data_IF_927598758785
#
_entry.id   IF_927598758785
#
_cell.length_a   1.000
_cell.length_b   1.000
_cell.length_c   1.000
_cell.angle_alpha   90.00
_cell.angle_beta   90.00
_cell.angle_gamma   90.00
#
_symmetry.space_group_name_H-M   'P 1'
#
loop_
_entity.id
_entity.type
_entity.pdbx_description
1 polymer ?
#
# COMPACT_ATOMS: atom_id res chain seq x y z
N UNK A 1 -36.37 -22.02 -10.86
CA UNK A 1 -34.39 -22.18 -10.28
C UNK A 1 -34.16 -22.17 -8.50
N UNK A 2 -34.05 -23.13 -7.94
CA UNK A 2 -34.02 -22.90 -6.39
C UNK A 2 -32.49 -22.70 -6.08
N UNK A 3 -32.32 -21.29 -5.60
CA UNK A 3 -31.07 -20.87 -5.26
C UNK A 3 -30.92 -21.92 -4.01
N UNK A 4 -30.07 -22.66 -3.63
CA UNK A 4 -29.38 -23.58 -2.63
C UNK A 4 -29.40 -22.10 -1.66
N UNK A 5 -29.38 -21.82 -0.58
CA UNK A 5 -28.49 -20.90 0.22
C UNK A 5 -27.45 -22.07 1.02
N UNK A 6 -26.63 -22.15 0.50
CA UNK A 6 -25.43 -22.89 1.28
C UNK A 6 -25.27 -21.96 2.86
N UNK A 7 -25.44 -22.08 3.94
CA UNK A 7 -25.57 -21.66 5.33
C UNK A 7 -23.92 -21.72 5.28
N UNK A 8 -23.03 -20.45 5.03
CA UNK A 8 -21.80 -20.27 4.88
C UNK A 8 -21.52 -19.88 6.58
N UNK A 9 -22.30 -20.27 7.77
CA UNK A 9 -21.78 -19.53 9.36
C UNK A 9 -20.29 -20.03 9.39
N UNK A 10 -19.42 -19.42 8.61
CA UNK A 10 -18.11 -19.68 9.17
C UNK A 10 -18.12 -19.32 10.94
N UNK A 11 -17.36 -20.55 11.61
CA UNK A 11 -17.52 -19.85 12.69
C UNK A 11 -15.71 -18.76 13.32
N UNK A 12 -15.59 -18.21 12.44
CA UNK A 12 -14.26 -17.41 12.29
C UNK A 12 -14.25 -15.85 13.15
N UNK A 13 -15.26 -15.30 12.91
CA UNK A 13 -16.30 -13.98 13.29
C UNK A 13 -16.45 -14.06 14.91
N UNK A 14 -16.20 -15.24 15.30
CA UNK A 14 -16.73 -15.60 16.64
C UNK A 14 -15.42 -15.66 17.34
N UNK A 15 -14.17 -16.46 16.76
CA UNK A 15 -13.19 -16.92 17.02
C UNK A 15 -11.85 -16.07 17.15
N UNK A 16 -12.21 -15.47 16.14
CA UNK A 16 -11.20 -13.97 15.96
C UNK A 16 -10.96 -13.21 17.11
N UNK A 17 -12.34 -12.78 17.76
CA UNK A 17 -12.12 -11.56 18.43
C UNK A 17 -11.38 -12.34 20.27
N UNK A 18 -11.84 -13.84 20.22
CA UNK A 18 -11.80 -14.36 21.46
C UNK A 18 -10.19 -14.98 21.63
N UNK A 19 -9.60 -14.88 20.34
CA UNK A 19 -8.04 -15.71 19.75
C UNK A 19 -7.00 -14.01 20.12
N UNK A 20 -7.49 -12.92 19.63
CA UNK A 20 -6.81 -11.90 19.99
C UNK A 20 -7.27 -11.47 21.30
N UNK A 21 -8.27 -11.27 21.95
CA UNK A 21 -8.17 -11.35 23.46
C UNK A 21 -7.31 -12.17 24.50
N UNK A 22 -7.16 -13.27 23.72
CA UNK A 22 -5.76 -14.50 24.11
C UNK A 22 -4.25 -14.41 23.85
N UNK A 23 -4.64 -13.52 22.86
CA UNK A 23 -2.82 -13.69 22.66
C UNK A 23 -2.15 -12.64 22.60
N UNK A 24 -2.87 -11.06 22.64
CA UNK A 24 -2.35 -9.57 22.88
C UNK A 24 -1.92 -9.62 24.54
N UNK A 25 -2.43 -10.36 25.68
CA UNK A 25 -2.22 -10.08 26.36
C UNK A 25 -0.57 -11.47 26.66
N UNK A 26 -1.04 -12.83 26.43
CA UNK A 26 -0.02 -13.54 26.39
C UNK A 26 1.57 -13.06 25.72
N UNK A 27 1.54 -12.87 24.48
CA UNK A 27 2.39 -12.15 23.61
C UNK A 27 3.17 -10.77 24.21
N UNK A 28 2.56 -9.97 24.85
CA UNK A 28 3.30 -8.90 26.07
C UNK A 28 3.30 -9.81 27.14
N UNK A 29 3.07 -10.67 27.81
CA UNK A 29 3.56 -11.20 29.57
C UNK A 29 4.81 -11.99 28.54
N UNK A 30 4.69 -12.80 27.44
CA UNK A 30 6.06 -13.33 27.20
C UNK A 30 7.18 -12.48 26.82
N UNK A 31 7.15 -11.53 26.06
CA UNK A 31 7.78 -10.72 25.78
C UNK A 31 8.36 -9.63 27.17
N UNK A 32 7.79 -9.23 27.69
CA UNK A 32 8.12 -9.29 29.56
C UNK A 32 9.20 -10.17 30.38
N UNK A 33 8.65 -11.38 29.68
CA UNK A 33 9.70 -12.76 30.35
C UNK A 33 11.07 -12.80 29.53
N UNK A 34 10.96 -12.24 28.15
CA UNK A 34 12.63 -12.40 27.35
C UNK A 34 13.46 -11.51 28.34
N UNK A 35 12.94 -9.94 28.57
CA UNK A 35 13.19 -9.13 28.11
C UNK A 35 13.60 -8.37 29.89
N UNK A 36 13.41 -9.18 30.74
CA UNK A 36 13.99 -9.38 32.42
C UNK A 36 15.09 -9.89 32.48
N UNK A 37 16.05 -8.88 32.49
CA UNK A 37 17.65 -9.22 32.86
C UNK A 37 17.71 -9.20 34.70
N UNK A 38 18.79 -10.57 34.41
CA UNK A 38 18.54 -11.44 35.81
C UNK A 38 18.70 -10.48 37.20
N UNK A 39 18.87 -9.48 36.93
CA UNK A 39 19.62 -8.26 38.20
C UNK A 39 18.67 -7.23 38.39
N UNK A 40 17.62 -6.90 37.40
CA UNK A 40 16.83 -5.77 37.70
C UNK A 40 15.68 -6.49 38.58
N UNK A 41 15.27 -5.60 40.19
CA UNK A 41 14.33 -5.49 40.96
C UNK A 41 13.22 -5.53 40.14
N UNK A 42 11.88 -6.23 40.64
CA UNK A 42 10.49 -5.97 40.28
C UNK A 42 10.13 -4.91 40.45
N UNK A 43 10.76 -4.16 39.64
CA UNK A 43 9.56 -2.57 39.61
C UNK A 43 8.37 -3.73 38.42
N UNK A 44 7.02 -3.29 39.31
CA UNK A 44 6.03 -3.37 38.83
C UNK A 44 5.42 -3.66 37.32
N UNK A 45 6.05 -4.79 37.01
CA UNK A 45 5.47 -4.45 35.24
C UNK A 45 3.64 -4.64 35.08
N UNK A 46 3.06 -3.94 35.97
CA UNK A 46 2.16 -2.88 35.85
C UNK A 46 1.63 -2.44 34.28
N UNK A 47 1.08 -2.86 34.01
CA UNK A 47 0.54 -2.20 32.41
C UNK A 47 -0.28 -0.97 32.58
N UNK A 48 0.55 0.30 32.80
CA UNK A 48 0.35 1.28 33.44
C UNK A 48 -0.98 2.09 32.69
N UNK A 49 -1.33 2.62 33.61
CA UNK A 49 -3.19 3.04 33.57
C UNK A 49 -3.29 3.00 32.18
N UNK A 50 -2.38 4.20 31.71
CA UNK A 50 -2.37 4.43 30.00
C UNK A 50 -2.42 3.33 28.97
N UNK A 51 -2.18 2.43 29.19
CA UNK A 51 -2.08 0.89 28.59
C UNK A 51 -4.08 0.20 28.33
N UNK A 52 -4.38 0.55 29.34
CA UNK A 52 -6.05 0.35 29.63
C UNK A 52 -6.74 1.18 28.74
N UNK A 53 -6.70 2.41 28.46
CA UNK A 53 -7.82 3.55 27.73
C UNK A 53 -7.45 2.61 26.26
N UNK A 54 -6.19 2.55 25.61
CA UNK A 54 -6.35 1.84 24.17
C UNK A 54 -6.86 0.49 24.35
N UNK A 55 -6.36 -0.41 25.14
CA UNK A 55 -7.40 -1.42 25.26
C UNK A 55 -8.92 -1.84 25.17
N UNK A 56 -9.17 -0.57 26.30
CA UNK A 56 -11.08 -0.65 25.94
C UNK A 56 -10.98 0.71 25.29
N UNK A 57 -10.46 1.07 24.06
CA UNK A 57 -11.37 1.78 23.09
C UNK A 57 -10.85 1.01 21.67
N UNK A 58 -10.17 0.05 21.56
CA UNK A 58 -10.58 -1.17 20.87
C UNK A 58 -11.50 -1.85 21.29
N UNK A 59 -11.55 -2.25 22.71
CA UNK A 59 -12.64 -3.16 22.96
C UNK A 59 -13.87 -2.83 22.59
N UNK A 60 -14.06 -1.27 22.94
CA UNK A 60 -15.43 -0.54 22.24
C UNK A 60 -15.76 -0.36 21.26
N UNK A 61 -14.57 0.00 20.48
CA UNK A 61 -14.65 -0.15 19.11
C UNK A 61 -15.24 -1.44 18.31
N UNK A 62 -14.92 -2.66 18.76
CA UNK A 62 -15.09 -3.99 18.09
C UNK A 62 -16.41 -4.29 18.91
N UNK A 63 -16.79 -3.75 19.95
CA UNK A 63 -18.60 -3.49 20.56
C UNK A 63 -19.48 -2.80 20.03
N UNK A 64 -18.80 -2.01 19.30
CA UNK A 64 -19.57 -0.84 18.71
C UNK A 64 -19.79 -1.31 16.80
N UNK A 65 -18.76 -1.67 16.52
CA UNK A 65 -18.89 -2.68 15.55
C UNK A 65 -19.68 -3.72 15.59
N UNK A 66 -19.52 -4.39 16.14
CA UNK A 66 -20.74 -5.80 16.46
C UNK A 66 -22.08 -5.68 16.56
N UNK A 67 -22.09 -3.91 16.44
CA UNK A 67 -23.96 -3.31 16.20
C UNK A 67 -24.20 -3.38 14.72
N UNK A 68 -23.28 -2.46 14.29
CA UNK A 68 -22.71 -2.12 13.07
C UNK A 68 -22.87 -3.71 11.79
N UNK A 69 -22.56 -4.77 12.56
CA UNK A 69 -22.69 -6.18 12.02
C UNK A 69 -23.94 -6.35 11.96
N UNK A 70 -25.08 -5.55 12.33
CA UNK A 70 -26.63 -6.60 12.13
C UNK A 70 -26.72 -6.74 9.80
N UNK A 71 -25.75 -5.62 9.38
CA UNK A 71 -25.66 -6.11 8.21
C UNK A 71 -25.21 -7.06 6.97
N UNK A 72 -25.13 -8.15 6.83
CA UNK A 72 -24.25 -9.60 6.65
C UNK A 72 -23.38 -8.75 5.03
N UNK A 73 -23.80 -7.69 4.51
CA UNK A 73 -23.00 -7.33 3.86
C UNK A 73 -21.24 -6.68 4.07
N UNK A 74 -21.46 -5.94 5.50
CA UNK A 74 -20.82 -5.29 6.56
C UNK A 74 -19.85 -6.16 7.04
N UNK A 75 -20.53 -7.31 7.32
CA UNK A 75 -19.73 -8.31 8.36
C UNK A 75 -18.43 -9.16 6.80
N UNK A 76 -19.00 -9.28 5.58
CA UNK A 76 -18.19 -9.84 5.21
C UNK A 76 -16.87 -8.80 4.65
N UNK A 77 -17.27 -7.67 4.77
CA UNK A 77 -16.61 -6.78 3.97
C UNK A 77 -15.18 -6.62 5.76
N UNK A 78 -16.25 -6.43 6.26
CA UNK A 78 -15.15 -6.26 7.88
C UNK A 78 -14.20 -7.55 8.03
N UNK A 79 -14.57 -8.97 7.45
CA UNK A 79 -14.13 -9.84 7.91
C UNK A 79 -12.97 -9.89 6.55
N UNK A 80 -13.02 -9.46 5.48
CA UNK A 80 -12.30 -9.55 4.34
C UNK A 80 -10.59 -8.35 4.74
N UNK A 81 -11.07 -8.00 5.36
CA UNK A 81 -10.26 -6.28 6.19
C UNK A 81 -9.41 -7.20 7.13
N UNK A 82 -9.56 -7.88 7.63
CA UNK A 82 -8.97 -8.36 9.51
C UNK A 82 -7.17 -8.68 9.50
N UNK A 83 -6.55 -9.16 8.20
CA UNK A 83 -5.59 -9.41 8.05
C UNK A 83 -4.79 -8.39 8.22
N UNK A 84 -5.21 -7.06 7.72
CA UNK A 84 -4.42 -5.58 7.36
C UNK A 84 -5.11 -4.87 8.63
N UNK A 85 -6.37 -5.29 9.03
CA UNK A 85 -6.40 -4.48 10.49
C UNK A 85 -5.77 -5.18 11.61
N UNK A 86 -5.79 -6.68 11.74
CA UNK A 86 -4.60 -7.24 12.44
C UNK A 86 -3.57 -6.51 12.63
N UNK A 87 -2.50 -6.26 11.55
CA UNK A 87 -1.11 -5.46 11.21
C UNK A 87 -1.39 -4.62 11.66
N UNK A 88 -2.31 -3.67 11.05
CA UNK A 88 -2.08 -1.89 11.97
C UNK A 88 -2.43 -2.07 13.11
N UNK A 89 -3.09 -2.98 14.15
CA UNK A 89 -3.43 -2.23 15.73
C UNK A 89 -2.15 -3.16 16.00
N UNK A 90 -1.51 -4.47 15.22
CA UNK A 90 -0.24 -4.64 16.44
C UNK A 90 1.31 -3.75 16.06
N UNK A 91 1.00 -3.39 15.27
CA UNK A 91 1.87 -1.92 14.70
C UNK A 91 1.65 -0.65 16.13
N UNK A 92 0.55 -0.65 15.87
CA UNK A 92 -0.30 0.65 16.92
C UNK A 92 0.20 -0.02 18.48
N UNK A 93 0.09 -1.58 18.93
CA UNK A 93 0.22 -1.79 20.07
C UNK A 93 1.86 -1.95 20.24
N UNK A 94 2.83 -2.14 19.34
CA UNK A 94 3.94 -2.42 19.86
C UNK A 94 4.60 -1.05 19.72
N UNK A 95 4.01 -0.13 19.37
CA UNK A 95 4.06 1.47 19.26
C UNK A 95 4.15 1.66 21.01
N UNK A 96 2.96 1.47 21.22
CA UNK A 96 2.11 1.76 22.59
C UNK A 96 3.65 1.72 23.63
N UNK A 97 4.08 0.20 23.37
CA UNK A 97 5.07 -0.26 24.70
C UNK A 97 6.34 0.13 24.32
N UNK A 98 6.95 0.56 23.19
CA UNK A 98 8.13 1.14 23.00
C UNK A 98 8.63 2.69 22.98
N UNK A 99 7.20 3.24 23.11
CA UNK A 99 7.07 4.59 23.72
C UNK A 99 7.68 4.67 25.12
N UNK A 100 7.53 3.87 26.33
CA UNK A 100 7.99 3.85 27.25
C UNK A 100 9.62 4.15 27.64
N UNK A 101 10.55 3.63 26.70
CA UNK A 101 11.51 3.40 26.56
C UNK A 101 12.64 2.45 26.08
N UNK A 102 13.60 2.81 25.61
CA UNK A 102 14.63 1.95 25.53
C UNK A 102 15.22 1.72 23.73
N UNK A 103 14.30 2.03 22.90
CA UNK A 103 14.76 1.67 21.57
C UNK A 103 14.10 2.63 20.14
N UNK A 104 14.45 3.76 20.13
CA UNK A 104 13.65 4.88 19.18
C UNK A 104 13.66 3.91 17.52
N UNK A 105 14.95 3.20 17.29
CA UNK A 105 15.24 2.64 16.26
C UNK A 105 13.64 1.46 15.95
N UNK A 106 12.79 1.10 16.90
CA UNK A 106 11.82 0.02 16.55
C UNK A 106 10.47 0.92 16.10
N UNK A 107 10.62 1.96 16.86
CA UNK A 107 9.16 3.12 16.56
C UNK A 107 9.20 3.31 15.29
N UNK A 108 10.13 3.35 14.36
CA UNK A 108 10.25 3.17 12.52
C UNK A 108 9.70 2.42 11.98
N UNK A 109 9.78 1.19 12.53
CA UNK A 109 9.61 -0.22 12.02
C UNK A 109 8.00 -0.11 12.14
N UNK A 110 7.43 0.04 13.31
CA UNK A 110 5.71 0.16 13.71
C UNK A 110 5.17 1.43 12.97
N UNK A 111 5.67 2.46 12.47
CA UNK A 111 5.33 3.57 11.95
C UNK A 111 5.13 2.91 10.61
N UNK A 112 6.16 2.68 9.69
CA UNK A 112 5.98 1.49 8.42
C UNK A 112 5.19 0.68 8.24
N UNK A 113 5.43 -0.38 9.50
CA UNK A 113 3.85 -1.21 9.53
C UNK A 113 2.68 -0.98 9.82
N UNK A 114 2.40 0.35 10.58
CA UNK A 114 0.95 1.08 10.56
C UNK A 114 0.89 1.41 9.06
N UNK A 115 1.58 2.00 8.07
CA UNK A 115 1.68 2.71 6.59
C UNK A 115 1.18 1.47 5.68
N UNK A 116 1.67 0.35 5.99
CA UNK A 116 2.07 -0.84 5.14
C UNK A 116 0.42 -1.34 5.42
N UNK A 117 -0.17 -1.19 6.83
CA UNK A 117 -1.05 -1.86 6.86
C UNK A 117 -2.58 -1.60 6.23
N UNK A 118 -2.29 0.21 6.36
CA UNK A 118 -3.43 0.82 6.05
C UNK A 118 -3.60 0.81 4.45
N UNK A 119 -2.53 1.08 4.10
CA UNK A 119 -2.37 0.69 2.21
C UNK A 119 -2.56 -0.90 1.88
N UNK A 120 -2.49 -2.23 2.39
CA UNK A 120 -3.11 -3.07 2.20
C UNK A 120 -4.02 -2.95 2.70
N UNK A 121 -5.33 -2.35 3.75
CA UNK A 121 -6.36 -2.01 3.79
C UNK A 121 -7.29 -1.39 2.84
N UNK A 122 -6.79 -0.55 2.36
CA UNK A 122 -7.22 -0.21 0.87
C UNK A 122 -7.10 -0.64 -0.31
N UNK A 123 -6.39 -1.49 -0.36
CA UNK A 123 -6.05 -2.17 -1.75
C UNK A 123 -7.03 -3.32 -1.70
N UNK A 124 -7.05 -3.92 -0.59
CA UNK A 124 -8.15 -5.04 -0.08
C UNK A 124 -9.79 -4.86 -0.73
N UNK A 125 -10.02 -3.63 -0.33
CA UNK A 125 -11.63 -2.94 -0.31
C UNK A 125 -12.12 -3.48 -1.85
N UNK A 126 -11.36 -3.73 -2.96
CA UNK A 126 -11.75 -4.73 -4.42
C UNK A 126 -10.94 -5.75 -4.33
N UNK A 127 -9.62 -5.48 -3.54
CA UNK A 127 -9.02 -6.81 -3.82
C UNK A 127 -9.22 -7.98 -3.92
N UNK A 128 -9.89 -8.29 -2.51
CA UNK A 128 -10.69 -9.43 -1.92
C UNK A 128 -11.58 -10.06 -2.90
N UNK A 129 -12.25 -9.65 -3.44
CA UNK A 129 -13.33 -9.74 -4.35
C UNK A 129 -13.02 -10.19 -5.73
N UNK A 130 -12.00 -9.75 -5.91
CA UNK A 130 -11.13 -10.91 -7.46
C UNK A 130 -10.35 -11.63 -7.33
N UNK A 131 -9.97 -11.95 -5.54
CA UNK A 131 -9.70 -13.07 -5.59
C UNK A 131 -10.59 -14.22 -4.94
N UNK A 132 -11.61 -14.04 -4.79
CA UNK A 132 -12.60 -14.40 -4.84
C UNK A 132 -13.78 -14.62 -5.58
N UNK A 133 -13.76 -14.15 -6.82
CA UNK A 133 -14.52 -13.71 -8.06
C UNK A 133 -16.04 -13.49 -7.61
N UNK A 134 -15.85 -12.59 -6.50
CA UNK A 134 -17.07 -12.10 -5.91
C UNK A 134 -17.56 -11.27 -6.73
N UNK A 135 -16.56 -10.21 -6.94
CA UNK A 135 -16.93 -8.51 -7.65
C UNK A 135 -17.82 -8.45 -8.45
N UNK A 136 -18.28 -9.47 -9.42
CA UNK A 136 -19.29 -9.39 -10.58
C UNK A 136 -20.22 -9.90 -10.05
N UNK A 137 -20.58 -11.10 -9.12
CA UNK A 137 -22.05 -11.14 -8.45
C UNK A 137 -22.69 -10.35 -8.09
N UNK A 138 -21.81 -9.04 -6.76
CA UNK A 138 -22.09 -8.13 -6.65
C UNK A 138 -22.34 -6.79 -7.40
N UNK A 139 -21.81 -7.20 -8.59
CA UNK A 139 -22.15 -5.60 -10.30
C UNK A 139 -23.60 -6.45 -10.31
N UNK A 140 -24.07 -7.64 -10.19
CA UNK A 140 -25.89 -7.79 -10.72
C UNK A 140 -26.73 -7.76 -10.07
N UNK A 141 -26.32 -7.44 -8.43
CA UNK A 141 -27.37 -7.08 -7.93
C UNK A 141 -28.19 -5.57 -8.17
N UNK A 142 -29.21 -5.41 -8.15
CA UNK A 142 -30.31 -4.25 -8.16
C UNK A 142 -29.66 -3.04 -7.44
N UNK A 143 -28.40 -2.51 -7.15
CA UNK A 143 -28.20 -2.13 -6.38
C UNK A 143 -27.08 -0.89 -7.59
N UNK A 144 -27.10 0.82 -7.01
CA UNK A 144 -26.67 1.26 -7.61
C UNK A 144 -24.71 0.89 -7.60
N UNK A 145 -24.21 0.94 -8.84
CA UNK A 145 -22.69 0.95 -8.34
C UNK A 145 -21.98 1.63 -7.48
N UNK A 146 -22.55 3.19 -7.51
CA UNK A 146 -21.99 4.12 -6.61
C UNK A 146 -22.26 3.77 -5.35
N UNK A 147 -23.52 3.62 -4.79
CA UNK A 147 -23.61 2.80 -3.53
C UNK A 147 -22.40 1.79 -3.28
N UNK A 148 -22.27 0.34 -3.93
CA UNK A 148 -21.51 -0.22 -3.67
C UNK A 148 -20.16 -0.06 -3.36
N UNK A 149 -19.68 1.16 -4.29
CA UNK A 149 -18.53 1.23 -4.32
C UNK A 149 -18.31 2.46 -2.79
N UNK A 150 -19.26 3.53 -2.50
CA UNK A 150 -18.94 4.31 -1.50
C UNK A 150 -19.21 3.07 -0.25
N UNK A 151 -19.46 1.79 0.06
CA UNK A 151 -19.85 1.18 0.77
C UNK A 151 -18.78 0.06 1.24
N UNK A 152 -17.94 0.01 -0.07
CA UNK A 152 -16.44 -0.61 0.28
C UNK A 152 -15.37 0.24 0.80
N UNK A 153 -15.27 1.35 0.38
CA UNK A 153 -14.54 2.42 0.73
C UNK A 153 -15.02 3.30 1.65
N UNK A 154 -15.76 3.13 2.56
CA UNK A 154 -16.62 3.59 3.68
C UNK A 154 -15.99 2.23 4.50
N UNK A 155 -16.20 0.93 4.44
CA UNK A 155 -15.72 0.06 5.22
C UNK A 155 -13.83 0.15 5.66
N UNK A 156 -13.63 0.74 3.98
CA UNK A 156 -11.76 0.46 4.13
C UNK A 156 -11.32 1.38 4.99
N UNK A 157 -12.06 2.61 4.39
CA UNK A 157 -11.87 4.24 5.37
C UNK A 157 -11.70 4.29 6.40
N UNK A 158 -13.20 3.50 6.94
CA UNK A 158 -13.14 4.05 8.54
C UNK A 158 -12.37 2.69 9.59
N UNK A 159 -11.75 1.18 8.56
CA UNK A 159 -11.14 0.19 9.61
C UNK A 159 -9.30 1.27 9.52
N UNK A 160 -9.22 1.96 8.15
CA UNK A 160 -7.93 2.33 8.20
C UNK A 160 -7.75 3.82 8.97
N UNK A 161 -8.78 4.09 8.88
CA UNK A 161 -9.16 5.41 9.92
C UNK A 161 -8.87 5.25 11.35
N UNK A 162 -9.96 4.55 12.25
CA UNK A 162 -9.60 3.93 13.19
C UNK A 162 -8.56 3.44 13.73
N UNK A 163 -7.58 2.64 12.79
CA UNK A 163 -6.15 2.28 12.91
C UNK A 163 -5.34 3.54 13.25
N UNK A 164 -5.48 4.21 12.32
CA UNK A 164 -4.73 5.63 12.30
C UNK A 164 -4.83 6.56 13.40
N UNK A 165 -6.07 6.84 13.70
CA UNK A 165 -6.32 7.24 15.61
C UNK A 165 -5.71 6.45 15.96
N UNK A 166 -5.52 5.77 16.70
CA UNK A 166 -5.41 4.71 17.71
C UNK A 166 -3.57 5.00 17.60
N UNK A 167 -3.07 4.60 16.52
CA UNK A 167 -1.61 4.55 16.10
C UNK A 167 -1.04 6.03 16.57
N UNK A 168 -2.04 7.42 15.74
CA UNK A 168 -1.50 8.36 16.43
C UNK A 168 -1.64 9.27 17.97
N UNK A 169 -2.78 8.41 18.68
CA UNK A 169 -2.44 8.91 19.98
C UNK A 169 -1.75 7.83 20.94
N UNK A 170 -1.08 6.57 20.25
CA UNK A 170 0.05 6.08 20.69
C UNK A 170 0.95 6.57 21.10
N UNK A 171 1.21 7.51 19.17
CA UNK A 171 2.55 8.32 18.85
C UNK A 171 3.22 9.07 19.74
N UNK A 172 1.57 10.20 19.79
CA UNK A 172 1.86 11.36 20.47
C UNK A 172 2.05 11.69 21.81
N UNK A 173 1.88 10.55 22.47
CA UNK A 173 1.87 10.48 24.18
C UNK A 173 3.51 10.08 24.25
N UNK A 174 4.02 9.73 23.06
CA UNK A 174 6.22 9.57 23.33
C UNK A 174 6.72 10.42 22.71
N UNK A 175 6.19 11.35 21.65
CA UNK A 175 6.94 12.39 20.87
C UNK A 175 6.51 13.98 21.33
N UNK A 176 7.34 14.19 21.91
CA UNK A 176 7.29 15.85 21.74
C UNK A 176 7.41 16.55 20.62
N UNK A 177 7.25 15.73 19.41
CA UNK A 177 6.89 16.67 17.62
C UNK A 177 5.76 16.98 17.98
N UNK A 178 5.78 18.26 17.16
CA UNK A 178 4.24 19.01 16.76
C UNK A 178 3.38 17.72 16.22
N UNK A 179 2.09 17.83 16.92
CA UNK A 179 1.20 17.14 16.57
C UNK A 179 0.24 17.41 15.17
N UNK A 180 0.49 17.81 13.93
CA UNK A 180 0.46 18.52 13.52
C UNK A 180 1.43 17.79 12.41
N UNK A 181 2.45 17.62 12.27
CA UNK A 181 3.61 16.88 11.68
C UNK A 181 3.11 15.66 11.56
N UNK A 182 3.05 14.64 12.93
CA UNK A 182 2.69 13.43 13.47
C UNK A 182 1.12 13.28 12.55
N UNK A 183 0.13 13.95 12.67
CA UNK A 183 -0.56 13.65 12.16
C UNK A 183 -0.58 13.44 10.64
N UNK A 184 0.16 14.53 9.62
CA UNK A 184 0.32 14.51 8.09
C UNK A 184 1.10 12.86 7.65
N UNK A 185 2.09 13.01 9.00
CA UNK A 185 3.06 11.18 8.69
C UNK A 185 2.41 10.25 8.45
N UNK A 186 1.19 10.15 9.31
CA UNK A 186 0.39 9.25 9.55
C UNK A 186 -0.59 9.30 9.30
N UNK A 187 -1.32 10.33 8.79
CA UNK A 187 -2.49 10.42 7.85
C UNK A 187 -2.27 10.21 6.15
N UNK A 188 -0.76 10.90 5.90
CA UNK A 188 -0.41 11.07 4.02
C UNK A 188 -0.67 9.15 3.96
N UNK A 189 -0.10 7.63 4.22
CA UNK A 189 -0.52 6.65 4.11
C UNK A 189 -1.80 6.28 3.61
N UNK A 190 -2.55 6.61 4.52
CA UNK A 190 -4.24 6.29 4.43
C UNK A 190 -5.50 7.32 3.46
N UNK A 191 -4.68 8.66 3.09
CA UNK A 191 -5.13 9.57 2.03
C UNK A 191 -4.62 9.01 0.71
N UNK A 192 -3.10 8.43 0.81
CA UNK A 192 -2.71 7.87 -0.29
C UNK A 192 -3.37 6.58 -1.11
N UNK A 193 -3.64 5.75 0.20
CA UNK A 193 -4.45 4.00 -0.20
C UNK A 193 -5.14 4.35 -0.36
N UNK A 194 -6.41 5.35 0.07
CA UNK A 194 -7.87 5.10 0.02
C UNK A 194 -7.76 6.15 -1.68
N UNK A 195 -6.73 6.85 -2.08
CA UNK A 195 -7.10 7.65 -3.48
C UNK A 195 -6.80 6.79 -4.51
N UNK A 196 -5.70 6.05 -4.03
CA UNK A 196 -5.18 5.22 -5.57
C UNK A 196 -4.79 3.73 -5.30
N UNK A 197 -5.23 3.26 -4.23
CA UNK A 197 -5.40 1.86 -4.19
C UNK A 197 -6.11 1.26 -4.86
N UNK A 198 -7.51 1.77 -4.94
CA UNK A 198 -8.51 1.62 -5.25
C UNK A 198 -8.36 1.23 -6.94
N UNK A 199 -8.04 2.29 -7.43
CA UNK A 199 -7.68 2.57 -8.59
C UNK A 199 -6.70 1.27 -9.58
N UNK A 200 -5.59 1.44 -8.48
CA UNK A 200 -4.58 0.07 -9.21
C UNK A 200 -5.06 -1.31 -8.84
N UNK A 201 -5.67 -1.78 -8.48
CA UNK A 201 -6.26 -2.52 -7.73
C UNK A 201 -7.68 -3.21 -8.99
N UNK A 202 -8.45 -2.11 -9.22
CA UNK A 202 -9.72 -2.19 -10.15
C UNK A 202 -8.57 -2.59 -11.57
N UNK A 203 -7.55 -1.58 -11.78
CA UNK A 203 -7.04 -2.37 -13.40
C UNK A 203 -6.50 -3.14 -13.35
N UNK A 204 -5.39 -3.50 -12.25
CA UNK A 204 -4.54 -4.86 -11.95
C UNK A 204 -5.07 -6.49 -11.62
N UNK A 205 -6.57 -5.97 -11.11
CA UNK A 205 -7.78 -7.10 -10.65
C UNK A 205 -6.83 -8.62 -9.88
N UNK A 206 -5.93 -7.51 -9.14
CA UNK A 206 -5.32 -7.84 -7.86
C UNK A 206 -4.80 -7.11 -6.44
N UNK A 207 -5.28 -7.97 -5.26
CA UNK A 207 -4.89 -6.94 -4.04
C UNK A 207 -3.74 -6.63 -4.00
N UNK A 208 -2.40 -7.50 -4.48
CA UNK A 208 -0.81 -7.42 -3.98
C UNK A 208 -0.49 -6.29 -5.18
N UNK A 209 -1.12 -6.63 -6.54
CA UNK A 209 -0.85 -5.49 -7.20
C UNK A 209 -1.03 -4.05 -7.07
N UNK A 210 -2.18 -3.99 -6.21
CA UNK A 210 -3.07 -2.72 -6.14
C UNK A 210 -1.90 -2.07 -5.19
N UNK A 211 -1.87 -2.99 -4.17
CA UNK A 211 -0.59 -2.36 -2.93
C UNK A 211 0.63 -1.82 -3.16
N UNK A 212 1.18 -2.64 -4.68
CA UNK A 212 2.48 -2.62 -4.44
C UNK A 212 2.60 -1.19 -5.80
N UNK A 213 1.95 -0.88 -6.25
CA UNK A 213 1.74 0.44 -7.55
C UNK A 213 1.05 0.99 -6.20
N UNK A 214 0.53 1.20 -5.64
CA UNK A 214 0.16 2.51 -4.36
C UNK A 214 1.42 3.00 -3.65
N UNK A 215 2.42 2.02 -3.51
CA UNK A 215 3.39 2.62 -3.14
C UNK A 215 4.53 3.08 -4.29
N UNK A 216 5.09 2.43 -5.14
CA UNK A 216 5.56 2.70 -5.94
C UNK A 216 5.24 3.41 -7.32
N UNK A 217 4.34 4.22 -7.63
CA UNK A 217 3.89 5.18 -8.48
C UNK A 217 4.41 6.28 -7.94
N UNK A 218 3.71 6.83 -6.95
CA UNK A 218 3.56 7.99 -6.04
C UNK A 218 5.12 8.05 -5.66
N UNK A 219 5.59 7.19 -5.21
CA UNK A 219 7.30 7.28 -4.57
C UNK A 219 7.90 7.57 -5.97
N UNK A 220 7.69 6.88 -7.40
CA UNK A 220 8.80 7.18 -8.27
C UNK A 220 8.16 8.67 -8.92
N UNK A 221 7.04 9.25 -8.70
CA UNK A 221 6.55 10.33 -9.67
C UNK A 221 7.27 11.33 -8.73
N UNK A 222 7.38 11.38 -7.52
CA UNK A 222 7.59 12.40 -6.93
C UNK A 222 9.48 12.36 -6.68
N UNK A 223 10.33 11.42 -6.96
CA UNK A 223 11.11 10.91 -7.04
C UNK A 223 11.37 12.31 -8.31
N UNK A 224 10.69 11.80 -9.97
CA UNK A 224 10.83 12.27 -11.14
C UNK A 224 10.65 13.87 -10.95
N UNK A 225 9.60 14.41 -10.10
CA UNK A 225 9.57 15.73 -9.69
C UNK A 225 10.46 16.23 -9.20
N UNK A 226 11.08 15.74 -7.91
CA UNK A 226 12.10 16.58 -7.06
C UNK A 226 13.66 16.45 -8.43
N UNK A 227 13.49 15.16 -9.05
CA UNK A 227 14.83 15.75 -10.00
C UNK A 227 14.71 16.90 -10.80
N UNK A 228 13.37 17.01 -11.77
CA UNK A 228 13.17 18.29 -12.25
C UNK A 228 13.17 19.26 -11.26
N UNK A 229 12.55 19.53 -10.54
CA UNK A 229 12.66 20.56 -9.61
C UNK A 229 14.36 20.84 -9.61
N UNK A 230 15.06 19.97 -9.19
CA UNK A 230 16.69 20.13 -9.08
C UNK A 230 17.29 20.72 -9.89
N UNK A 231 16.75 19.69 -11.24
CA UNK A 231 17.66 20.35 -12.53
C UNK A 231 17.21 21.94 -13.27
N UNK A 232 16.15 21.68 -12.78
CA UNK A 232 15.52 23.50 -12.72
C UNK A 232 16.09 24.29 -11.90
N UNK A 233 16.73 24.10 -10.64
CA UNK A 233 17.30 25.25 -9.87
C UNK A 233 18.18 25.20 -10.36
N UNK A 234 19.39 24.14 -10.86
CA UNK A 234 20.75 23.95 -11.33
C UNK A 234 20.89 24.65 -12.25
N UNK A 235 20.01 24.64 -13.19
CA UNK A 235 19.83 25.75 -14.63
C UNK A 235 19.33 27.28 -13.91
N UNK A 236 18.44 27.68 -13.04
CA UNK A 236 18.26 28.81 -12.83
C UNK A 236 19.73 29.21 -11.46
N UNK A 237 20.81 28.73 -10.70
CA UNK A 237 21.59 29.07 -10.25
C UNK A 237 22.53 29.29 -11.11
N UNK A 238 22.81 28.51 -12.08
CA UNK A 238 23.47 29.14 -13.37
C UNK A 238 23.60 30.05 -14.42
N UNK A 239 21.71 30.82 -14.14
CA UNK A 239 21.76 32.04 -14.52
C UNK A 239 21.46 33.10 -13.42
N UNK A 240 21.31 32.88 -12.00
CA UNK A 240 21.78 33.94 -10.76
C UNK A 240 22.39 34.22 -10.62
N UNK A 241 23.90 33.23 -10.87
CA UNK A 241 25.38 33.84 -11.41
C UNK A 241 25.44 35.18 -11.97
N UNK A 242 24.21 35.41 -12.77
CA UNK A 242 24.32 36.47 -13.40
C UNK A 242 23.43 37.61 -13.10
N UNK A 243 22.70 37.48 -12.10
CA UNK A 243 21.76 38.06 -11.41
C UNK A 243 21.62 37.77 -9.99
N UNK A 244 22.81 38.27 -8.88
CA UNK A 244 22.37 37.60 -7.55
C UNK A 244 21.13 38.48 -6.50
N UNK A 245 20.00 38.70 -7.25
CA UNK A 245 19.30 39.21 -5.84
C UNK A 245 18.16 38.41 -5.83
N UNK A 246 17.90 37.38 -6.53
CA UNK A 246 16.67 36.78 -6.32
C UNK A 246 16.33 35.13 -5.75
N UNK A 247 17.41 34.99 -4.85
CA UNK A 247 17.68 33.57 -4.81
C UNK A 247 17.34 33.04 -3.20
N UNK A 248 16.36 34.36 -2.70
CA UNK A 248 16.23 33.47 -1.18
C UNK A 248 14.48 33.43 -1.20
N UNK A 249 13.78 33.66 -2.13
CA UNK A 249 12.11 33.06 -2.03
C UNK A 249 11.67 31.56 -2.22
N UNK A 250 12.88 31.12 -3.25
CA UNK A 250 12.49 30.18 -3.78
C UNK A 250 11.95 28.18 -2.95
N UNK A 251 12.34 28.21 -1.27
CA UNK A 251 12.00 27.01 -0.69
C UNK A 251 10.77 26.31 -0.62
N UNK A 252 9.74 28.05 -0.43
CA UNK A 252 8.70 27.32 -0.03
C UNK A 252 7.86 27.66 -1.23
N UNK A 253 8.33 27.85 -2.76
CA UNK A 253 7.65 27.72 -3.86
C UNK A 253 7.63 26.22 -4.19
N UNK A 254 8.92 25.46 -4.07
CA UNK A 254 9.47 24.16 -4.37
C UNK A 254 8.44 23.55 -3.67
N UNK A 255 8.24 23.23 -2.54
CA UNK A 255 7.11 23.07 -1.40
C UNK A 255 5.49 22.96 -1.56
N UNK A 256 5.29 24.17 -2.03
CA UNK A 256 4.33 24.50 -2.73
C UNK A 256 3.77 23.44 -3.98
N UNK A 257 5.20 23.34 -4.76
CA UNK A 257 4.65 22.74 -6.53
C UNK A 257 4.79 21.09 -6.19
N UNK A 258 5.50 20.47 -5.20
CA UNK A 258 4.93 19.13 -4.14
C UNK A 258 3.96 18.73 -3.63
N UNK A 259 3.17 19.57 -3.06
CA UNK A 259 1.76 19.78 -1.99
C UNK A 259 0.88 19.83 -3.57
N UNK A 260 0.90 20.65 -4.18
CA UNK A 260 -0.01 20.95 -5.53
C UNK A 260 -0.12 19.82 -6.15
N UNK A 261 1.31 19.15 -6.44
CA UNK A 261 0.87 18.04 -7.32
C UNK A 261 0.58 16.06 -6.81
N UNK A 262 1.05 16.49 -4.81
CA UNK A 262 0.10 15.34 -4.71
C UNK A 262 -1.13 15.59 -4.09
N UNK A 263 -1.66 16.64 -4.35
CA UNK A 263 -3.21 16.87 -3.99
C UNK A 263 -3.67 16.77 -5.54
N UNK A 264 -3.37 16.62 -6.87
CA UNK A 264 -3.79 16.79 -8.25
C UNK A 264 -3.93 15.21 -8.48
N UNK A 265 -2.60 14.66 -8.08
CA UNK A 265 -2.51 13.58 -8.18
C UNK A 265 -3.38 12.27 -7.08
N UNK A 266 -3.53 12.57 -5.80
CA UNK A 266 -4.89 11.71 -4.86
C UNK A 266 -6.19 12.32 -5.84
N UNK A 267 -6.47 13.19 -6.57
CA UNK A 267 -7.76 13.87 -6.58
C UNK A 267 -7.84 13.06 -8.00
N UNK A 268 -6.87 13.15 -8.83
CA UNK A 268 -7.25 12.28 -10.05
C UNK A 268 -7.01 10.96 -10.04
N UNK A 269 -6.54 10.29 -9.25
CA UNK A 269 -6.51 8.52 -8.53
C UNK A 269 -8.09 8.33 -8.30
N UNK A 270 -8.53 9.02 -7.52
CA UNK A 270 -9.71 9.06 -6.96
C UNK A 270 -10.67 8.64 -7.99
N UNK A 271 -10.76 9.84 -8.53
CA UNK A 271 -11.48 10.11 -9.84
C UNK A 271 -11.63 9.26 -10.99
N UNK A 272 -10.53 8.54 -11.10
CA UNK A 272 -10.11 7.69 -12.53
C UNK A 272 -10.71 5.84 -11.62
N UNK A 273 -10.31 5.81 -10.29
CA UNK A 273 -10.82 4.57 -9.31
C UNK A 273 -12.48 4.59 -9.79
N UNK A 274 -12.78 5.65 -9.41
CA UNK A 274 -14.37 5.78 -9.71
C UNK A 274 -14.94 5.63 -11.51
N UNK A 275 -14.48 6.46 -12.32
CA UNK A 275 -14.47 5.68 -13.77
C UNK A 275 -14.30 4.99 -14.21
N UNK A 276 -13.02 3.78 -13.06
CA UNK A 276 -12.98 2.28 -13.93
C UNK A 276 -14.23 1.47 -13.17
N UNK A 277 -14.12 2.32 -11.62
CA UNK A 277 -15.76 0.98 -11.49
C UNK A 277 -16.37 0.77 -11.92
N UNK A 278 -17.41 2.26 -12.50
CA UNK A 278 -18.44 2.54 -13.44
C UNK A 278 -18.88 2.05 -14.72
N UNK A 279 -17.42 2.26 -15.43
CA UNK A 279 -17.36 0.92 -16.00
C UNK A 279 -17.32 -0.47 -16.03
N UNK A 280 -17.24 -1.10 -15.19
CA UNK A 280 -17.08 -2.94 -14.93
C UNK A 280 -18.60 -2.97 -15.15
N UNK A 281 -18.68 -3.53 -16.32
CA UNK A 281 -20.10 -4.30 -16.50
C UNK A 281 -19.60 -6.19 -16.31
N UNK A 282 -20.63 -6.52 -16.17
CA UNK A 282 -20.51 -8.08 -15.96
C UNK A 282 -20.81 -8.84 -16.81
N UNK A 283 -19.59 -9.21 -17.47
CA UNK A 283 -19.20 -10.08 -18.50
C UNK A 283 -19.25 -10.89 -18.03
N UNK A 284 -19.95 -11.85 -18.59
CA UNK A 284 -19.39 -13.37 -18.08
C UNK A 284 -18.01 -14.12 -18.31
N UNK A 285 -17.17 -13.78 -18.15
CA UNK A 285 -15.75 -14.56 -18.31
C UNK A 285 -15.93 -15.83 -17.78
N UNK A 286 -16.40 -17.00 -18.58
CA UNK A 286 -16.29 -18.23 -18.31
C UNK A 286 -15.15 -18.45 -18.78
N UNK A 287 -14.25 -19.73 -18.57
CA UNK A 287 -12.99 -20.21 -18.52
C UNK A 287 -12.94 -20.15 -20.01
N UNK A 288 -11.93 -18.98 -20.50
CA UNK A 288 -11.74 -18.57 -21.60
C UNK A 288 -12.50 -17.64 -22.77
N UNK A 289 -13.29 -17.37 -21.65
CA UNK A 289 -13.50 -15.56 -22.47
C UNK A 289 -12.44 -14.71 -22.68
N UNK A 290 -12.34 -14.16 -23.76
CA UNK A 290 -11.38 -13.47 -24.46
C UNK A 290 -11.22 -12.01 -23.31
N UNK A 291 -10.34 -12.30 -22.72
CA UNK A 291 -9.91 -10.76 -21.96
C UNK A 291 -9.18 -9.64 -22.79
N UNK A 292 -9.95 -8.72 -22.63
CA UNK A 292 -9.41 -7.26 -23.06
C UNK A 292 -9.73 -6.13 -22.18
N UNK A 293 -9.13 -4.86 -22.06
CA UNK A 293 -7.86 -4.46 -21.88
C UNK A 293 -7.74 -3.66 -20.66
N UNK A 294 -7.25 -4.07 -19.40
CA UNK A 294 -7.05 -3.23 -18.02
C UNK A 294 -5.48 -3.38 -18.33
N UNK A 295 -4.88 -4.20 -18.18
CA UNK A 295 -3.26 -4.30 -18.46
C UNK A 295 -2.65 -5.02 -19.41
N UNK A 296 -3.98 -5.18 -20.21
CA UNK A 296 -3.81 -6.10 -21.68
C UNK A 296 -3.63 -5.04 -22.46
N UNK A 297 -3.78 -3.21 -22.53
CA UNK A 297 -3.20 -2.69 -23.69
C UNK A 297 -1.74 -2.21 -23.85
N UNK A 298 -1.44 -2.50 -22.76
CA UNK A 298 0.30 -2.40 -21.81
C UNK A 298 1.17 -3.37 -22.57
N UNK A 299 0.50 -4.57 -22.07
CA UNK A 299 0.45 -5.76 -23.12
C UNK A 299 0.61 -6.08 -24.29
N UNK A 300 -0.68 -5.15 -24.80
CA UNK A 300 -1.30 -5.56 -26.19
C UNK A 300 -0.25 -4.81 -27.60
N UNK A 301 0.34 -4.08 -26.87
CA UNK A 301 1.48 -3.16 -27.49
C UNK A 301 2.49 -4.32 -28.02
N UNK A 302 3.18 -4.62 -26.75
CA UNK A 302 4.45 -5.76 -25.92
C UNK A 302 3.86 -6.94 -27.06
N UNK A 303 2.34 -7.89 -26.94
CA UNK A 303 1.96 -8.60 -27.74
C UNK A 303 2.40 -8.37 -29.23
N UNK A 304 1.52 -7.20 -29.69
CA UNK A 304 2.24 -6.74 -31.18
C UNK A 304 3.36 -7.33 -31.63
N UNK A 305 4.32 -6.60 -30.73
CA UNK A 305 5.86 -6.51 -31.48
C UNK A 305 6.17 -7.72 -31.19
N UNK A 306 6.34 -8.44 -30.22
CA UNK A 306 6.92 -10.16 -29.55
C UNK A 306 6.61 -11.17 -31.18
N UNK A 307 4.99 -11.28 -31.17
CA UNK A 307 4.23 -11.57 -31.72
C UNK A 307 4.36 -11.33 -32.97
N UNK A 308 4.90 -10.68 -33.70
CA UNK A 308 5.48 -10.31 -35.03
C UNK A 308 6.46 -10.58 -35.64
N UNK A 309 7.45 -11.14 -34.21
CA UNK A 309 8.76 -11.79 -34.31
C UNK A 309 8.80 -13.31 -33.99
N UNK A 310 7.63 -13.73 -33.91
CA UNK A 310 7.71 -15.18 -33.47
C UNK A 310 6.77 -15.92 -34.14
N UNK A 311 5.89 -15.35 -35.40
CA UNK A 311 4.87 -16.18 -35.93
C UNK A 311 5.67 -17.86 -36.93
N UNK A 312 5.50 -18.46 -36.52
CA UNK A 312 5.76 -19.86 -36.84
C UNK A 312 6.64 -20.65 -36.20
N UNK A 313 7.00 -20.23 -34.72
CA UNK A 313 8.02 -21.33 -33.97
C UNK A 313 7.71 -22.19 -33.35
N UNK A 314 8.67 -23.14 -32.77
CA UNK A 314 8.33 -23.93 -32.09
C UNK A 314 7.87 -23.68 -31.14
N UNK A 315 6.79 -25.29 -30.32
CA UNK A 315 6.42 -25.15 -28.89
C UNK A 315 7.17 -24.84 -27.75
N UNK A 316 8.60 -24.95 -27.91
CA UNK A 316 9.51 -24.09 -26.63
C UNK A 316 9.31 -22.68 -26.98
N UNK A 317 9.17 -21.98 -27.88
CA UNK A 317 9.76 -20.42 -28.29
C UNK A 317 7.71 -19.67 -28.10
N UNK A 318 6.75 -20.81 -27.83
CA UNK A 318 5.65 -20.46 -27.63
C UNK A 318 5.33 -20.33 -25.87
N UNK A 319 6.10 -21.30 -25.44
CA UNK A 319 6.30 -21.42 -23.65
C UNK A 319 6.78 -19.97 -23.29
N UNK A 320 8.07 -19.96 -23.83
CA UNK A 320 8.94 -18.44 -23.40
C UNK A 320 8.51 -17.60 -23.77
N UNK A 321 7.63 -17.51 -24.87
CA UNK A 321 6.70 -16.23 -24.98
C UNK A 321 5.68 -15.80 -24.02
N UNK A 322 4.91 -17.32 -23.62
CA UNK A 322 4.09 -17.15 -22.08
C UNK A 322 4.72 -16.60 -20.87
N UNK A 323 6.09 -17.56 -20.62
CA UNK A 323 6.40 -16.62 -20.02
C UNK A 323 7.01 -15.60 -19.72
N UNK A 324 7.71 -14.62 -20.75
CA UNK A 324 8.12 -13.57 -21.21
C UNK A 324 7.18 -12.38 -20.89
N UNK A 325 5.58 -12.69 -21.78
CA UNK A 325 4.65 -12.37 -20.90
C UNK A 325 4.09 -11.90 -19.68
N UNK A 326 4.40 -13.18 -19.24
CA UNK A 326 3.80 -13.10 -17.59
C UNK A 326 4.81 -12.33 -16.72
N UNK A 327 6.53 -12.12 -17.47
CA UNK A 327 7.30 -10.99 -16.65
C UNK A 327 6.89 -10.02 -17.20
N UNK A 328 6.73 -9.39 -17.51
CA UNK A 328 6.49 -7.75 -18.55
C UNK A 328 7.02 -6.61 -17.31
N UNK A 329 5.91 -6.96 -16.22
CA UNK A 329 5.58 -6.20 -15.23
C UNK A 329 6.84 -6.35 -14.45
N UNK A 330 7.21 -7.29 -13.86
CA UNK A 330 8.76 -7.34 -13.69
C UNK A 330 9.96 -6.17 -14.13
N UNK A 331 9.96 -6.86 -15.69
CA UNK A 331 10.88 -6.44 -16.85
C UNK A 331 10.38 -5.07 -16.60
N UNK A 332 9.50 -4.02 -16.57
CA UNK A 332 9.15 -2.65 -16.40
C UNK A 332 9.60 -2.03 -15.48
N UNK A 333 9.29 -2.65 -13.93
CA UNK A 333 10.40 -2.34 -13.06
C UNK A 333 11.55 -2.52 -12.68
N UNK A 334 12.19 -3.40 -13.45
CA UNK A 334 13.21 -3.59 -13.74
C UNK A 334 14.14 -2.50 -15.11
N UNK A 335 13.50 -2.36 -15.61
CA UNK A 335 13.87 -0.95 -16.47
C UNK A 335 13.72 -0.04 -15.70
N UNK A 336 12.75 0.45 -15.29
CA UNK A 336 12.42 1.53 -14.32
C UNK A 336 13.78 1.83 -13.00
N UNK A 337 14.06 0.71 -12.82
CA UNK A 337 15.06 0.40 -11.60
C UNK A 337 16.47 1.13 -12.02
N UNK A 338 16.95 0.14 -13.39
CA UNK A 338 18.10 0.28 -13.99
C UNK A 338 18.38 1.78 -14.66
N UNK A 339 17.26 2.14 -15.13
CA UNK A 339 16.92 3.82 -15.87
C UNK A 339 17.32 4.70 -14.48
N UNK A 340 17.00 4.60 -13.58
CA UNK A 340 16.87 5.21 -12.00
C UNK A 340 18.62 5.18 -11.72
N UNK A 341 19.26 4.10 -12.00
CA UNK A 341 20.43 3.88 -11.53
C UNK A 341 21.54 4.11 -12.91
N UNK A 342 21.10 4.33 -13.82
CA UNK A 342 21.92 4.86 -15.18
C UNK A 342 21.76 6.37 -14.89
N UNK A 343 20.44 6.93 -14.67
CA UNK A 343 20.18 8.63 -14.11
C UNK A 343 20.98 8.72 -13.43
N UNK A 344 20.90 8.12 -12.26
CA UNK A 344 21.77 8.56 -11.00
C UNK A 344 23.76 8.50 -11.21
N UNK A 345 23.94 7.45 -12.22
CA UNK A 345 25.71 7.32 -12.52
C UNK A 345 25.80 8.76 -13.40
N UNK A 346 24.31 9.19 -14.30
CA UNK A 346 24.62 10.24 -15.02
C UNK A 346 25.34 11.61 -14.56
N UNK A 347 23.93 11.58 -13.33
CA UNK A 347 24.11 12.90 -12.69
C UNK A 347 25.66 12.96 -11.73
N UNK A 348 26.04 11.54 -11.32
CA UNK A 348 27.43 11.46 -11.04
C UNK A 348 28.65 12.36 -11.61
N UNK A 349 28.83 11.95 -12.83
CA UNK A 349 29.37 12.16 -14.33
C UNK A 349 29.38 13.37 -14.27
N UNK A 350 28.30 13.70 -14.42
CA UNK A 350 27.91 15.68 -14.94
C UNK A 350 28.08 16.58 -14.06
N UNK A 351 27.19 16.55 -12.84
CA UNK A 351 27.44 16.89 -11.67
C UNK A 351 27.74 16.69 -10.55
N UNK A 352 29.09 16.43 -10.49
CA UNK A 352 29.76 15.95 -9.17
C UNK A 352 29.87 16.67 -8.27
N UNK A 353 29.97 17.95 -8.69
CA UNK A 353 29.70 18.95 -7.25
C UNK A 353 28.81 19.86 -6.97
N UNK A 354 27.61 19.46 -7.21
CA UNK A 354 26.22 19.28 -7.04
C UNK A 354 26.10 18.73 -5.59
N UNK A 355 24.84 19.27 -5.26
CA UNK A 355 24.27 18.64 -4.01
C UNK A 355 23.68 17.24 -4.51
N UNK A 356 22.72 17.55 -5.71
CA UNK A 356 22.36 16.14 -6.17
C UNK A 356 23.87 15.16 -6.49
N UNK A 357 25.11 15.48 -7.04
CA UNK A 357 26.20 14.61 -7.30
C UNK A 357 26.72 14.07 -5.57
N UNK A 358 26.81 15.05 -4.53
CA UNK A 358 26.88 14.58 -3.39
C UNK A 358 26.25 13.76 -2.68
N UNK A 359 24.62 13.96 -2.96
CA UNK A 359 23.96 12.78 -2.49
C UNK A 359 23.77 11.37 -3.34
N UNK A 360 23.76 11.54 -4.57
CA UNK A 360 23.91 10.83 -5.20
C UNK A 360 25.12 9.79 -5.39
N UNK A 361 26.28 10.04 -4.74
CA UNK A 361 27.53 9.80 -4.58
C UNK A 361 27.46 8.72 -3.07
N UNK A 362 26.46 9.70 -2.12
CA UNK A 362 26.10 9.10 -1.16
C UNK A 362 25.69 7.76 -1.29
N UNK A 363 26.77 6.43 -0.27
CA UNK A 363 26.43 5.09 -0.25
C UNK A 363 24.96 4.86 0.09
N UNK A 364 24.74 5.28 1.13
CA UNK A 364 23.31 5.25 1.93
C UNK A 364 21.90 6.03 1.41
N UNK A 365 22.42 6.57 0.64
CA UNK A 365 21.11 6.72 -0.66
C UNK A 365 20.74 5.98 -1.62
N UNK A 366 21.85 5.65 -2.29
CA UNK A 366 21.56 4.83 -3.45
C UNK A 366 21.30 3.18 -2.89
N UNK A 367 22.25 2.44 -1.92
CA UNK A 367 21.73 1.46 -1.10
C UNK A 367 20.22 1.43 -0.60
N UNK A 368 19.67 2.34 -0.40
CA UNK A 368 18.26 2.49 0.26
C UNK A 368 17.27 2.51 -0.71
N UNK A 369 17.78 3.43 -2.09
CA UNK A 369 16.59 2.91 -3.19
C UNK A 369 16.93 1.88 -3.57
N UNK A 370 17.97 1.36 -3.86
CA UNK A 370 18.49 -0.01 -4.88
C UNK A 370 17.40 -1.04 -3.53
N UNK A 371 17.56 -1.11 -2.73
CA UNK A 371 16.86 -1.83 -1.50
C UNK A 371 15.25 -2.21 -1.91
N UNK A 372 14.84 -0.73 -1.52
CA UNK A 372 13.37 -0.69 -1.66
C UNK A 372 12.92 -0.71 -3.14
N UNK A 373 13.17 -0.50 -3.64
CA UNK A 373 13.54 -0.80 -5.50
C UNK A 373 13.32 -2.44 -5.57
N UNK A 374 14.02 -2.51 -4.97
CA UNK A 374 14.62 -4.25 -5.40
C UNK A 374 13.91 -5.60 -4.75
N UNK A 375 13.25 -4.94 -3.02
CA UNK A 375 12.31 -5.27 -2.93
C UNK A 375 10.91 -5.43 -3.37
N UNK A 376 10.66 -4.04 -3.81
CA UNK A 376 9.32 -4.16 -4.82
C UNK A 376 8.99 -5.05 -6.03
N UNK A 377 10.91 -5.06 -6.86
CA UNK A 377 11.08 -6.04 -8.12
C UNK A 377 10.50 -7.55 -7.49
N UNK A 378 10.84 -8.00 -6.77
CA UNK A 378 11.27 -9.50 -5.85
C UNK A 378 9.43 -9.40 -5.65
N UNK A 379 8.37 -8.31 -4.78
CA UNK A 379 7.50 -9.08 -4.58
C UNK A 379 6.28 -8.99 -5.61
N UNK A 380 6.91 -7.98 -7.06
CA UNK A 380 5.76 -8.11 -8.49
C UNK A 380 5.99 -8.89 -9.24
N UNK A 381 7.33 -9.56 -8.82
CA UNK A 381 7.72 -11.01 -9.56
C UNK A 381 7.10 -11.98 -8.99
N UNK A 382 6.99 -12.26 -7.55
CA UNK A 382 6.30 -13.37 -6.77
C UNK A 382 4.63 -12.46 -7.12
N UNK A 383 4.08 -11.86 -7.15
CA UNK A 383 2.75 -10.83 -7.57
C UNK A 383 1.94 -11.81 -8.76
N UNK A 384 3.40 -11.49 -10.13
CA UNK A 384 2.71 -11.69 -11.25
C UNK A 384 2.75 -13.42 -11.78
N UNK A 385 3.20 -14.46 -10.61
CA UNK A 385 3.53 -15.97 -10.88
C UNK A 385 2.09 -16.67 -10.18
N UNK A 386 1.65 -15.78 -9.09
CA UNK A 386 0.99 -16.24 -8.64
C UNK A 386 -0.69 -15.29 -9.26
N UNK A 387 -0.91 -14.57 -9.58
CA UNK A 387 -1.85 -13.84 -10.34
C UNK A 387 -2.05 -15.20 -11.52
N UNK A 388 -1.01 -15.13 -12.17
CA UNK A 388 -0.76 -16.26 -13.57
C UNK A 388 -1.50 -17.87 -13.22
N UNK A 389 -1.17 -18.25 -12.73
CA UNK A 389 -1.19 -19.85 -12.02
C UNK A 389 -2.92 -19.91 -11.60
N UNK A 390 -3.46 -18.64 -10.85
CA UNK A 390 -4.89 -18.29 -10.48
C UNK A 390 -5.37 -18.32 -11.73
N UNK A 391 -4.99 -17.37 -12.76
CA UNK A 391 -5.78 -17.34 -14.27
C UNK A 391 -5.48 -18.55 -14.75
N UNK A 392 -4.54 -19.15 -14.64
CA UNK A 392 -4.45 -20.73 -15.35
C UNK A 392 -5.05 -21.63 -14.64
N UNK A 393 -6.08 -21.59 -13.43
CA UNK A 393 -6.68 -22.42 -12.62
C UNK A 393 -6.26 -23.40 -12.55
N UNK A 394 -4.48 -23.81 -12.02
CA UNK A 394 -3.29 -24.52 -11.59
C UNK A 394 -3.54 -24.58 -10.01
N UNK A 395 -3.72 -23.17 -9.55
CA UNK A 395 -3.82 -23.55 -8.31
C UNK A 395 -5.62 -23.38 -7.60
N UNK A 396 -5.90 -24.86 -7.62
CA UNK A 396 -6.85 -24.87 -6.59
C UNK A 396 -6.68 -24.92 -5.32
#
# INVERSE_FOLDING_TARGET
>A
MIATRIPWRSPWPRLIPLMLLVTIPAAGQWLGWMMAPETLEPVSLLPGLASWPVILSVLALLVKWSGLLTNPSLQMETGAQMPGASLAFLAAGVNAMLAKGVFEGLSGFAALAHALACLWICANAFGSEFEHRTLGQSLVQPRSHGDLYREKLGVAGGIAGVAAVIFFLTTSQSMAHDSLDLALILGSPLILGLASAPFFTLISRSTLAGFVFTLTVPMALYMILRTLLDVYHLLDVYHARVYPDLLFHLSSEEQGVLWAGGVIYLGAMALASWRVFKRLEWREGGAGGSSTPGLYAVTGAWDRWIGRRWLGQPATAQLIRKELRLHVVPWLMAGILVGFWGLSLLIRKWAPESELGVAAANPYTVTLYAGILGTFILLVTGASAIAEERVLGTLE
#
